data_IF_558201114417
#
_entry.id   IF_558201114417
#
_cell.length_a   1.000
_cell.length_b   1.000
_cell.length_c   1.000
_cell.angle_alpha   90.00
_cell.angle_beta   90.00
_cell.angle_gamma   90.00
#
_symmetry.space_group_name_H-M   'P 1'
#
loop_
_entity.id
_entity.type
_entity.pdbx_description
1 polymer ?
#
# COMPACT_ATOMS: atom_id res chain seq x y z
N UNK A 1 16.13 54.41 58.91
CA UNK A 1 16.09 52.42 59.49
C UNK A 1 15.67 51.80 58.67
N UNK A 2 16.58 51.19 57.78
CA UNK A 2 15.99 50.23 57.02
C UNK A 2 16.96 49.31 56.85
N UNK A 3 17.09 47.75 56.69
CA UNK A 3 18.03 46.83 57.14
C UNK A 3 18.00 46.27 55.72
N UNK A 4 19.31 46.68 55.52
CA UNK A 4 20.18 46.22 54.43
C UNK A 4 20.88 44.21 55.00
N UNK A 5 20.08 43.54 54.96
CA UNK A 5 20.58 41.69 55.20
C UNK A 5 21.42 41.39 53.77
N UNK A 6 23.10 41.55 54.01
CA UNK A 6 24.08 40.99 53.22
C UNK A 6 23.17 39.38 52.94
N UNK A 7 23.24 38.83 52.05
CA UNK A 7 23.07 37.52 51.47
C UNK A 7 24.44 36.71 51.41
N UNK A 8 24.07 35.96 52.24
CA UNK A 8 25.37 35.09 52.43
C UNK A 8 25.76 34.40 51.25
N UNK A 9 27.44 34.41 50.82
CA UNK A 9 28.26 33.53 49.83
C UNK A 9 27.66 32.10 49.64
N UNK A 10 27.28 31.68 50.78
CA UNK A 10 26.86 30.18 50.89
C UNK A 10 25.68 30.36 50.07
N UNK A 11 24.85 31.19 49.50
CA UNK A 11 23.47 31.26 49.00
C UNK A 11 24.33 31.10 47.22
N UNK A 12 25.12 31.85 47.30
CA UNK A 12 25.43 32.24 45.71
C UNK A 12 26.35 30.75 45.56
N UNK A 13 27.13 30.24 46.00
CA UNK A 13 27.50 28.87 45.58
C UNK A 13 26.75 27.58 45.15
N UNK A 14 25.41 27.63 45.81
CA UNK A 14 24.27 26.64 46.32
C UNK A 14 24.12 27.05 44.44
N UNK A 15 23.15 28.36 44.45
CA UNK A 15 22.55 28.92 43.01
C UNK A 15 23.16 28.12 41.97
N UNK A 16 24.72 28.89 41.71
CA UNK A 16 25.92 28.20 40.89
C UNK A 16 26.01 26.89 40.43
N UNK A 17 25.61 25.52 41.86
CA UNK A 17 26.21 24.21 41.44
C UNK A 17 24.07 23.65 41.04
N UNK A 18 23.63 24.54 41.46
CA UNK A 18 22.09 24.07 40.85
C UNK A 18 21.83 24.34 39.47
N UNK A 19 22.25 25.54 38.90
CA UNK A 19 22.14 25.77 37.18
C UNK A 19 23.25 25.09 36.77
N UNK A 20 23.98 25.24 36.80
CA UNK A 20 24.96 23.91 36.19
C UNK A 20 24.39 22.51 36.20
N UNK A 21 23.75 21.95 37.25
CA UNK A 21 23.07 20.49 37.21
C UNK A 21 22.31 20.73 36.42
N UNK A 22 21.14 21.67 36.51
CA UNK A 22 20.04 21.65 35.77
C UNK A 22 20.36 21.87 33.78
N UNK A 23 21.50 22.39 33.73
CA UNK A 23 21.72 22.59 32.72
C UNK A 23 22.82 21.52 31.91
N UNK A 24 23.19 20.43 33.06
CA UNK A 24 23.79 18.96 32.45
C UNK A 24 22.72 18.18 32.02
N UNK A 25 21.49 18.14 33.02
CA UNK A 25 20.05 17.29 32.79
C UNK A 25 19.82 17.71 31.72
N UNK A 26 19.73 19.04 31.21
CA UNK A 26 18.96 19.55 30.11
C UNK A 26 19.59 18.78 28.81
N UNK A 27 20.99 18.97 28.70
CA UNK A 27 21.99 18.71 27.88
C UNK A 27 22.00 17.14 27.52
N UNK A 28 22.03 16.36 29.27
CA UNK A 28 22.04 15.02 28.92
C UNK A 28 20.64 14.66 28.30
N UNK A 29 19.35 15.15 28.31
CA UNK A 29 18.13 14.65 28.05
C UNK A 29 17.91 15.45 26.39
N UNK A 30 18.33 16.59 26.05
CA UNK A 30 18.84 17.17 24.48
C UNK A 30 19.50 15.46 23.88
N UNK A 31 20.58 15.52 24.39
CA UNK A 31 21.76 14.40 23.71
C UNK A 31 20.74 12.95 23.85
N UNK A 32 20.23 12.52 25.43
CA UNK A 32 19.18 11.46 24.79
C UNK A 32 18.24 11.23 23.52
N UNK A 33 17.58 12.56 23.57
CA UNK A 33 16.66 13.25 22.80
C UNK A 33 16.78 13.06 20.88
N UNK A 34 18.16 13.57 21.12
CA UNK A 34 19.67 13.51 19.87
C UNK A 34 19.28 11.95 19.19
N UNK A 35 19.33 11.51 20.78
CA UNK A 35 19.91 9.74 20.30
C UNK A 35 18.53 9.12 19.09
N UNK A 36 17.57 9.41 19.45
CA UNK A 36 16.19 8.99 18.77
C UNK A 36 15.68 9.13 17.61
N UNK A 37 16.31 10.47 17.11
CA UNK A 37 15.82 10.22 15.02
C UNK A 37 16.07 9.16 14.48
N UNK A 38 14.84 8.35 13.53
CA UNK A 38 15.26 7.58 12.94
C UNK A 38 16.32 8.56 11.70
N UNK A 39 17.71 8.09 10.97
CA UNK A 39 17.79 8.74 10.18
C UNK A 39 17.01 8.70 8.56
N UNK A 40 17.47 9.02 7.50
CA UNK A 40 17.17 8.98 6.17
C UNK A 40 17.80 7.25 5.66
N UNK A 41 18.85 7.32 6.25
CA UNK A 41 20.15 6.27 5.88
C UNK A 41 19.89 4.92 6.40
N UNK A 42 18.89 4.98 7.95
CA UNK A 42 18.59 3.77 8.54
C UNK A 42 17.05 3.82 7.64
N UNK A 43 16.36 4.38 7.51
CA UNK A 43 15.07 3.80 6.51
C UNK A 43 15.32 3.34 5.57
N UNK A 44 16.16 3.91 4.78
CA UNK A 44 16.14 3.46 3.48
C UNK A 44 17.30 1.73 3.51
N UNK A 45 18.27 1.77 4.20
CA UNK A 45 18.95 0.59 4.50
C UNK A 45 17.59 -0.84 5.52
N UNK A 46 16.53 -0.47 6.29
CA UNK A 46 15.67 -1.19 6.72
C UNK A 46 14.44 -1.14 5.42
N UNK A 47 14.09 -0.57 4.38
CA UNK A 47 13.00 -0.80 3.43
C UNK A 47 13.85 -1.45 2.20
N UNK A 48 15.62 -1.48 1.71
CA UNK A 48 16.13 -2.67 1.37
C UNK A 48 16.03 -4.30 1.92
N UNK A 49 16.55 -4.00 3.78
CA UNK A 49 16.12 -5.37 4.02
C UNK A 49 14.81 -5.53 4.43
N UNK A 50 13.69 -5.52 4.48
CA UNK A 50 12.27 -5.94 4.36
C UNK A 50 12.11 -6.30 2.76
N UNK A 51 12.46 -5.68 1.74
CA UNK A 51 12.47 -6.37 0.17
C UNK A 51 13.41 -7.87 0.26
N UNK A 52 14.67 -7.44 0.77
CA UNK A 52 15.61 -8.89 0.62
C UNK A 52 14.83 -10.02 1.53
N UNK A 53 14.36 -9.42 2.66
CA UNK A 53 13.98 -10.62 3.54
C UNK A 53 12.71 -11.22 3.39
N UNK A 54 11.93 -10.82 2.34
CA UNK A 54 10.10 -10.79 1.23
C UNK A 54 10.84 -11.95 0.06
N UNK A 55 12.16 -11.85 -0.57
CA UNK A 55 12.28 -12.06 -1.76
C UNK A 55 13.35 -13.66 -1.62
N UNK A 56 13.67 -13.30 0.25
CA UNK A 56 14.23 -14.71 0.53
C UNK A 56 13.51 -16.05 1.09
N UNK A 57 12.42 -15.35 1.06
CA UNK A 57 11.18 -16.13 1.39
C UNK A 57 11.62 -16.81 3.26
N UNK A 58 12.07 -15.78 3.77
CA UNK A 58 12.41 -16.35 5.36
C UNK A 58 11.21 -15.87 6.21
N UNK A 59 10.26 -16.41 6.77
CA UNK A 59 8.85 -16.47 7.96
C UNK A 59 9.72 -16.04 8.89
N UNK A 60 10.63 -16.14 9.41
CA UNK A 60 10.80 -15.80 10.71
C UNK A 60 11.67 -14.47 10.73
N UNK A 61 12.44 -14.33 9.71
CA UNK A 61 12.96 -12.95 9.43
C UNK A 61 12.22 -12.08 9.29
N UNK A 62 11.16 -11.95 8.16
CA UNK A 62 10.31 -11.07 7.80
C UNK A 62 9.40 -10.88 9.15
N UNK A 63 9.23 -11.93 9.85
CA UNK A 63 7.87 -11.31 11.16
C UNK A 63 8.79 -10.52 12.08
N UNK A 64 10.05 -10.93 12.35
CA UNK A 64 10.81 -10.02 12.97
C UNK A 64 11.05 -8.88 12.95
N UNK A 65 10.59 -8.12 11.63
CA UNK A 65 10.51 -6.98 11.25
C UNK A 65 9.36 -6.33 11.70
N UNK A 66 8.62 -6.74 12.53
CA UNK A 66 7.18 -6.58 12.84
C UNK A 66 7.18 -6.29 14.47
N UNK A 67 6.48 -5.05 14.70
CA UNK A 67 6.26 -4.76 16.27
C UNK A 67 4.53 -4.97 16.60
N UNK A 68 4.89 -6.68 16.66
CA UNK A 68 3.37 -7.07 16.70
C UNK A 68 2.60 -6.50 18.15
N UNK A 69 3.46 -6.19 19.36
CA UNK A 69 2.63 -5.93 20.20
C UNK A 69 2.08 -4.26 19.93
N UNK A 70 2.79 -2.89 19.49
CA UNK A 70 2.45 -1.92 19.08
C UNK A 70 1.03 -2.13 17.95
N UNK A 71 1.25 -3.10 16.81
CA UNK A 71 0.16 -3.79 16.03
C UNK A 71 -1.26 -4.08 16.42
N UNK A 72 -1.10 -4.64 17.76
CA UNK A 72 -2.30 -5.34 18.26
C UNK A 72 -2.70 -4.11 19.21
N UNK A 73 -1.89 -3.09 19.74
CA UNK A 73 -2.21 -2.12 20.66
C UNK A 73 -2.85 -0.88 19.24
N UNK A 74 -2.36 -0.65 18.67
CA UNK A 74 -3.10 0.06 17.37
C UNK A 74 -4.53 -0.80 16.77
N UNK A 75 -4.82 -1.88 17.02
CA UNK A 75 -6.02 -2.32 16.44
C UNK A 75 -7.23 -2.39 17.54
N UNK A 76 -6.75 -2.68 18.97
CA UNK A 76 -7.55 -2.22 20.51
C UNK A 76 -7.44 -1.34 20.79
N UNK A 77 -6.77 0.20 20.62
CA UNK A 77 -6.49 1.24 20.87
C UNK A 77 -7.65 2.02 21.52
N UNK A 78 -8.73 1.79 20.81
CA UNK A 78 -10.28 2.49 21.14
C UNK A 78 -10.97 1.90 21.87
N UNK A 79 -11.16 0.87 22.40
CA UNK A 79 -11.82 -0.30 23.16
C UNK A 79 -11.25 -0.18 24.41
N UNK A 80 -9.68 -0.22 24.22
CA UNK A 80 -9.10 -0.61 25.33
C UNK A 80 -9.04 1.03 26.70
N UNK A 81 -9.33 2.18 26.18
CA UNK A 81 -9.69 3.17 26.94
C UNK A 81 -10.69 3.34 28.15
N UNK A 82 -11.91 2.24 27.71
CA UNK A 82 -13.10 1.71 29.00
C UNK A 82 -12.17 0.29 29.58
N UNK A 83 -11.80 0.60 31.16
CA UNK A 83 -11.08 -0.39 31.88
C UNK A 83 -12.13 -1.79 31.75
N UNK A 84 -12.88 -1.54 32.00
CA UNK A 84 -14.28 -2.45 31.68
C UNK A 84 -14.48 -3.03 30.17
N UNK A 85 -14.51 -2.40 29.15
CA UNK A 85 -14.15 -3.04 28.11
C UNK A 85 -13.16 -3.57 27.58
N UNK A 86 -11.81 -3.24 28.08
CA UNK A 86 -10.11 -3.90 28.01
C UNK A 86 -10.32 -5.42 28.79
N UNK A 87 -11.24 -5.04 30.16
CA UNK A 87 -11.44 -6.68 30.90
C UNK A 87 -12.44 -7.49 29.72
N UNK A 88 -12.95 -7.42 29.56
CA UNK A 88 -14.11 -7.78 28.55
C UNK A 88 -13.61 -8.19 27.02
N UNK A 89 -12.36 -7.76 26.50
CA UNK A 89 -12.63 -7.80 24.98
C UNK A 89 -10.63 -8.90 25.24
N UNK A 90 -10.09 -8.76 26.70
CA UNK A 90 -8.77 -9.69 27.40
C UNK A 90 -9.03 -11.26 26.02
N UNK A 91 -9.86 -11.97 25.88
CA UNK A 91 -10.63 -13.22 24.66
C UNK A 91 -9.74 -12.87 23.54
N UNK A 92 -9.93 -12.04 23.07
CA UNK A 92 -9.88 -10.97 21.73
C UNK A 92 -8.16 -10.47 21.75
N UNK A 93 -7.77 -9.71 22.27
CA UNK A 93 -6.75 -9.45 22.71
C UNK A 93 -5.42 -10.78 22.90
N UNK A 94 -6.01 -11.83 23.46
CA UNK A 94 -5.35 -13.03 23.83
C UNK A 94 -5.30 -13.49 22.31
N UNK A 95 -6.47 -13.64 21.73
CA UNK A 95 -6.09 -14.43 20.24
C UNK A 95 -5.16 -13.50 19.11
N UNK A 96 -5.25 -12.24 19.42
CA UNK A 96 -4.51 -11.53 18.49
C UNK A 96 -2.69 -11.61 18.93
N UNK A 97 -2.92 -11.40 20.02
CA UNK A 97 -1.26 -11.89 20.39
C UNK A 97 -0.92 -13.47 20.39
N UNK A 98 -1.72 -14.68 20.52
CA UNK A 98 -1.21 -15.63 19.46
C UNK A 98 -1.23 -15.68 18.12
N UNK A 99 -2.12 -15.02 17.54
CA UNK A 99 -2.12 -14.96 16.02
C UNK A 99 -1.07 -14.23 15.37
N UNK A 100 -0.44 -13.15 16.05
CA UNK A 100 0.28 -12.37 15.77
C UNK A 100 1.67 -12.18 16.64
N UNK A 101 2.52 -12.88 15.83
CA UNK A 101 4.04 -13.38 17.02
C UNK A 101 4.95 -13.68 15.98
N UNK A 102 6.30 -13.62 16.44
CA UNK A 102 7.55 -13.96 15.53
C UNK A 102 7.79 -14.99 15.06
N UNK A 103 6.34 -15.89 15.38
CA UNK A 103 6.88 -17.36 14.91
C UNK A 103 5.08 -18.45 14.65
N UNK A 104 4.13 -17.44 14.17
CA UNK A 104 2.85 -17.77 13.95
C UNK A 104 2.18 -16.79 13.25
N UNK A 105 1.32 -17.10 12.08
CA UNK A 105 0.77 -16.72 10.78
C UNK A 105 0.31 -15.26 11.13
N UNK A 106 0.46 -14.13 10.17
CA UNK A 106 -0.51 -12.83 10.49
C UNK A 106 -0.11 -12.25 8.60
N UNK A 107 -0.64 -10.88 8.95
CA UNK A 107 -0.57 -10.13 7.37
C UNK A 107 0.62 -10.31 6.85
N UNK A 108 2.21 -10.84 7.51
CA UNK A 108 3.13 -10.91 6.98
C UNK A 108 2.87 -12.31 5.68
N UNK A 109 1.98 -12.63 6.14
CA UNK A 109 2.03 -14.67 5.44
C UNK A 109 1.23 -14.29 3.98
N UNK A 110 0.43 -13.25 3.71
CA UNK A 110 0.02 -12.63 2.83
C UNK A 110 0.84 -12.56 1.78
N UNK A 111 1.71 -11.38 2.03
CA UNK A 111 2.75 -10.82 1.64
C UNK A 111 3.93 -11.87 0.90
N UNK A 112 4.10 -12.86 1.91
CA UNK A 112 5.16 -13.40 1.68
C UNK A 112 4.74 -14.79 0.48
N UNK A 113 2.94 -15.31 0.79
CA UNK A 113 2.69 -16.22 -0.14
C UNK A 113 2.35 -15.63 -1.70
N UNK A 114 2.53 -14.50 -2.07
CA UNK A 114 2.36 -13.69 -2.79
C UNK A 114 3.24 -13.16 -3.63
N UNK A 115 4.31 -13.28 -3.20
CA UNK A 115 6.29 -12.98 -3.03
C UNK A 115 6.53 -14.57 -3.98
N UNK A 116 6.10 -15.58 -2.88
CA UNK A 116 6.51 -17.26 -3.52
C UNK A 116 5.86 -17.39 -4.50
N UNK A 117 4.28 -17.21 -4.93
CA UNK A 117 4.00 -16.95 -6.37
C UNK A 117 4.42 -16.25 -7.57
N UNK A 118 5.19 -14.99 -7.33
CA UNK A 118 5.90 -14.22 -8.13
C UNK A 118 5.67 -12.80 -8.07
N UNK A 119 4.98 -12.74 -7.05
CA UNK A 119 4.39 -11.05 -6.88
C UNK A 119 5.79 -10.45 -6.90
N UNK A 120 5.94 -9.14 -7.50
CA UNK A 120 7.18 -8.25 -7.03
C UNK A 120 6.78 -7.11 -5.67
N UNK A 121 7.50 -7.39 -4.94
CA UNK A 121 7.40 -6.60 -3.46
C UNK A 121 8.40 -5.35 -3.45
N UNK A 122 8.06 -4.19 -4.09
CA UNK A 122 9.57 -3.40 -4.53
C UNK A 122 9.42 -2.37 -3.77
N UNK A 123 10.65 -2.03 -2.84
CA UNK A 123 10.74 -0.96 -2.10
C UNK A 123 11.39 0.52 -3.06
N UNK A 124 10.21 1.12 -2.64
CA UNK A 124 10.26 2.78 -3.63
C UNK A 124 11.18 3.87 -2.61
N UNK A 125 10.58 4.17 -1.85
CA UNK A 125 11.33 5.10 -1.12
C UNK A 125 10.51 5.53 0.42
N UNK A 126 10.99 6.67 1.10
CA UNK A 126 11.18 6.64 2.16
C UNK A 126 10.20 7.71 2.28
N UNK A 127 9.44 7.92 3.35
CA UNK A 127 8.64 9.28 3.76
C UNK A 127 8.60 9.78 5.05
N UNK A 128 8.29 11.03 5.65
CA UNK A 128 8.10 11.48 6.99
C UNK A 128 6.91 12.27 6.41
N UNK A 129 5.63 11.95 6.77
CA UNK A 129 4.23 12.12 6.83
C UNK A 129 3.87 12.54 8.52
N UNK A 130 3.30 13.84 8.68
CA UNK A 130 2.29 13.66 10.34
C UNK A 130 3.32 13.10 11.35
N UNK A 131 4.75 13.40 11.32
CA UNK A 131 5.84 13.07 12.52
C UNK A 131 5.73 11.43 12.31
N UNK A 132 5.22 10.54 11.71
CA UNK A 132 5.41 9.15 11.24
C UNK A 132 6.26 9.00 9.66
N UNK A 133 7.27 7.67 9.91
CA UNK A 133 8.30 7.24 9.07
C UNK A 133 7.62 6.45 8.46
N UNK A 134 7.57 6.94 7.15
CA UNK A 134 6.81 5.33 6.27
C UNK A 134 7.84 4.98 5.21
N UNK A 135 7.73 3.54 5.12
CA UNK A 135 8.72 3.05 3.83
C UNK A 135 7.58 2.65 2.65
N UNK A 136 7.48 3.06 1.33
CA UNK A 136 6.78 2.99 0.61
C UNK A 136 7.05 1.45 -0.45
N UNK A 137 5.98 0.44 -0.59
CA UNK A 137 6.34 -0.47 -1.52
C UNK A 137 5.49 -0.58 -2.52
N UNK A 138 6.00 -0.94 -3.66
CA UNK A 138 5.45 -1.55 -4.89
C UNK A 138 4.81 -2.84 -4.40
N UNK A 139 3.42 -3.50 -4.63
CA UNK A 139 3.08 -4.73 -4.56
C UNK A 139 2.32 -4.78 -5.67
N UNK A 140 3.61 -5.30 -6.71
CA UNK A 140 2.56 -5.89 -7.76
C UNK A 140 2.43 -7.68 -7.86
N UNK A 141 1.10 -8.11 -8.36
CA UNK A 141 0.89 -9.18 -7.79
C UNK A 141 1.19 -9.92 -9.48
N UNK A 142 1.25 -11.15 -9.38
CA UNK A 142 0.98 -12.22 -10.62
C UNK A 142 0.10 -11.87 -11.57
N UNK A 143 -0.73 -11.14 -10.90
CA UNK A 143 -2.35 -11.04 -12.39
C UNK A 143 -2.10 -9.49 -12.84
N UNK A 144 -1.09 -8.54 -12.67
CA UNK A 144 -0.27 -7.54 -12.48
C UNK A 144 -1.59 -6.76 -11.61
N UNK A 145 -2.48 -7.03 -10.44
CA UNK A 145 -3.11 -6.09 -9.92
C UNK A 145 -2.07 -5.69 -8.31
N UNK A 146 -2.28 -3.89 -8.93
CA UNK A 146 -1.17 -3.20 -8.54
C UNK A 146 -1.77 -3.07 -6.42
N UNK A 147 -0.93 -2.45 -5.84
CA UNK A 147 -1.33 -1.71 -4.79
C UNK A 147 0.21 -1.20 -4.29
N UNK A 148 -0.49 -0.01 -3.75
CA UNK A 148 1.23 0.48 -2.50
C UNK A 148 0.61 0.31 -1.18
N UNK A 149 1.84 -0.12 -0.75
CA UNK A 149 1.89 -0.18 0.91
C UNK A 149 3.16 0.94 1.16
N UNK A 150 2.21 1.79 2.49
CA UNK A 150 3.25 2.39 3.07
C UNK A 150 3.26 1.59 4.50
N UNK A 151 4.77 1.39 4.46
CA UNK A 151 4.47 0.48 6.17
C UNK A 151 4.74 1.55 7.06
N UNK A 152 4.26 1.70 8.10
CA UNK A 152 4.58 2.81 9.32
C UNK A 152 5.75 2.52 10.19
N UNK A 153 6.93 2.74 10.24
CA UNK A 153 8.25 2.46 11.18
C UNK A 153 8.61 3.34 12.07
N UNK A 154 8.58 2.51 13.41
CA UNK A 154 8.89 3.36 14.65
C UNK A 154 10.68 2.36 14.77
N UNK A 155 11.26 3.57 15.65
CA UNK A 155 12.46 3.11 16.27
C UNK A 155 12.17 2.95 17.71
N UNK A 156 12.72 1.56 17.83
CA UNK A 156 12.48 0.92 19.15
C UNK A 156 13.44 1.23 20.24
N UNK A 157 13.29 1.05 21.71
CA UNK A 157 14.34 1.81 22.54
C UNK A 157 15.50 0.94 22.22
N UNK A 158 15.56 -0.02 22.02
CA UNK A 158 16.76 -0.87 21.59
C UNK A 158 17.37 -0.57 20.38
N UNK A 159 17.42 0.52 19.68
CA UNK A 159 17.66 0.84 18.61
C UNK A 159 17.36 0.45 17.23
N UNK A 160 16.39 -0.63 17.10
CA UNK A 160 15.59 -2.05 15.91
C UNK A 160 15.08 -0.84 15.26
N UNK A 161 14.68 -0.91 14.28
CA UNK A 161 13.77 0.02 13.45
C UNK A 161 12.49 -1.62 13.01
N UNK A 162 11.52 -1.06 13.49
CA UNK A 162 10.11 -2.17 13.15
C UNK A 162 9.00 -1.34 12.42
N UNK A 163 8.41 -2.24 11.83
CA UNK A 163 6.95 -2.11 10.72
C UNK A 163 6.08 -2.20 12.11
N UNK A 164 5.05 -1.21 12.48
CA UNK A 164 3.97 -0.91 13.51
C UNK A 164 3.28 -1.50 13.24
N UNK A 165 2.56 -0.87 11.21
CA UNK A 165 1.01 -0.78 10.91
C UNK A 165 1.99 -0.67 9.77
N UNK A 166 0.72 -0.65 8.18
CA UNK A 166 0.57 -1.05 6.94
C UNK A 166 -0.58 -0.17 6.34
N UNK A 167 0.02 1.01 5.64
CA UNK A 167 -1.28 2.06 5.31
C UNK A 167 -1.65 1.56 3.87
N UNK A 168 -2.20 0.56 3.31
CA UNK A 168 -3.21 0.21 2.10
C UNK A 168 -3.67 1.09 0.68
N UNK A 169 -3.37 1.44 -0.20
CA UNK A 169 -3.42 2.19 -1.00
C UNK A 169 -5.12 1.14 -1.59
N UNK A 170 -5.06 0.19 -1.75
CA UNK A 170 -6.05 -0.83 -2.27
C UNK A 170 -7.22 -0.44 -1.01
N UNK A 171 -7.45 -0.33 0.46
CA UNK A 171 -8.25 -0.68 1.30
C UNK A 171 -8.50 1.30 1.78
N UNK A 172 -7.38 1.80 1.16
CA UNK A 172 -7.42 3.26 1.47
C UNK A 172 -7.62 3.63 3.31
N UNK A 173 -7.25 2.98 3.98
CA UNK A 173 -6.81 2.15 5.35
C UNK A 173 -5.32 1.70 5.93
N UNK A 174 -5.42 1.99 7.30
CA UNK A 174 -4.41 0.83 7.97
C UNK A 174 -5.10 -0.12 8.26
N UNK A 175 -3.71 -1.52 7.75
CA UNK A 175 -4.22 -2.88 8.11
C UNK A 175 -4.85 -2.84 9.68
N UNK A 176 -4.31 -2.37 10.84
CA UNK A 176 -4.75 -2.25 12.03
C UNK A 176 -6.49 -1.81 12.08
N UNK A 177 -6.82 -1.25 11.40
CA UNK A 177 -8.14 -0.50 10.92
C UNK A 177 -9.07 -1.75 10.62
N UNK A 178 -8.76 -2.34 9.12
CA UNK A 178 -8.62 -3.54 8.33
C UNK A 178 -9.32 -4.79 9.47
N UNK A 179 -8.14 -4.59 10.43
CA UNK A 179 -8.27 -6.10 11.66
C UNK A 179 -9.63 -6.09 12.41
N UNK A 180 -9.63 -4.74 13.07
CA UNK A 180 -10.57 -4.18 14.24
C UNK A 180 -11.52 -4.29 13.34
N UNK A 181 -12.09 -4.25 12.10
CA UNK A 181 -13.61 -4.03 11.63
C UNK A 181 -14.02 -6.20 11.32
N UNK A 182 -12.29 -6.89 11.48
CA UNK A 182 -12.79 -8.40 11.17
C UNK A 182 -12.96 -8.94 12.55
N UNK A 183 -12.26 -8.15 13.76
CA UNK A 183 -13.08 -8.84 15.39
C UNK A 183 -14.22 -7.95 15.96
N UNK A 184 -14.75 -7.14 15.23
CA UNK A 184 -15.92 -6.22 15.78
C UNK A 184 -17.22 -6.75 16.38
N UNK A 185 -17.36 -8.27 15.61
CA UNK A 185 -18.36 -9.15 16.30
C UNK A 185 -18.23 -9.32 17.87
N UNK A 186 -16.96 -9.89 17.53
CA UNK A 186 -16.42 -9.87 19.41
C UNK A 186 -16.47 -8.98 20.31
N UNK A 187 -15.67 -7.69 19.49
CA UNK A 187 -15.84 -6.51 20.20
C UNK A 187 -17.65 -5.89 20.78
N UNK A 188 -18.19 -5.85 19.88
CA UNK A 188 -19.66 -5.77 20.34
C UNK A 188 -20.00 -6.75 21.12
N UNK A 189 -20.33 -7.84 21.13
CA UNK A 189 -20.46 -8.30 22.14
C UNK A 189 -20.16 -8.21 23.96
N UNK A 190 -18.70 -8.37 24.08
CA UNK A 190 -17.92 -7.88 25.04
C UNK A 190 -18.59 -6.14 26.03
N UNK A 191 -18.30 -5.72 24.67
CA UNK A 191 -19.44 -3.85 25.19
C UNK A 191 -20.62 -4.51 25.45
N UNK A 192 -21.62 -5.01 24.63
CA UNK A 192 -22.75 -5.80 24.85
C UNK A 192 -23.37 -6.34 26.06
N UNK A 193 -22.25 -7.21 27.10
CA UNK A 193 -22.11 -7.48 28.19
C UNK A 193 -21.75 -6.48 29.79
N UNK A 194 -21.21 -5.12 28.93
CA UNK A 194 -21.16 -3.98 29.59
C UNK A 194 -21.63 -2.69 29.61
N UNK A 195 -22.96 -2.54 28.79
CA UNK A 195 -23.78 -1.40 28.56
C UNK A 195 -23.79 -1.20 29.56
N UNK A 196 -23.92 -0.82 31.09
CA UNK A 196 -24.16 -0.44 31.98
C UNK A 196 -22.61 0.70 32.26
N UNK A 197 -21.37 -0.22 32.04
CA UNK A 197 -20.66 0.88 32.44
C UNK A 197 -20.02 1.90 30.68
N UNK A 198 -20.69 2.02 30.14
CA UNK A 198 -20.66 2.63 28.79
C UNK A 198 -21.21 4.15 29.27
N UNK A 199 -20.95 5.47 28.95
CA UNK A 199 -20.97 6.53 28.49
C UNK A 199 -22.52 6.39 27.32
N UNK A 200 -23.32 7.26 27.23
CA UNK A 200 -24.10 7.59 26.24
C UNK A 200 -23.43 7.96 24.87
N UNK A 201 -22.20 8.32 24.83
CA UNK A 201 -21.27 9.01 23.89
C UNK A 201 -20.43 7.36 22.80
N UNK A 202 -20.46 6.56 23.94
CA UNK A 202 -19.59 5.10 23.81
C UNK A 202 -20.40 4.59 23.27
N UNK A 203 -21.82 4.18 23.73
CA UNK A 203 -23.12 3.47 22.96
C UNK A 203 -23.32 4.18 21.94
N UNK A 204 -23.46 5.10 21.31
CA UNK A 204 -23.24 5.72 20.18
C UNK A 204 -22.57 5.46 19.09
N UNK A 205 -21.57 5.55 19.72
CA UNK A 205 -20.47 5.27 18.40
C UNK A 205 -20.17 4.14 18.17
N UNK A 206 -20.76 3.47 19.60
CA UNK A 206 -20.57 1.41 19.12
C UNK A 206 -21.33 1.41 17.84
N UNK A 207 -22.71 2.18 18.20
CA UNK A 207 -23.96 1.70 16.99
C UNK A 207 -23.92 2.35 15.81
N UNK A 208 -22.77 3.43 15.46
CA UNK A 208 -22.30 3.98 14.49
C UNK A 208 -21.42 3.04 13.50
N UNK A 209 -20.59 2.73 14.63
CA UNK A 209 -19.39 1.64 13.57
C UNK A 209 -20.22 0.80 13.21
N UNK A 210 -21.43 0.19 14.52
CA UNK A 210 -22.40 -0.95 13.68
C UNK A 210 -22.56 -0.98 12.63
N UNK A 211 -23.21 0.50 12.10
CA UNK A 211 -23.81 0.73 11.19
C UNK A 211 -23.30 0.12 9.91
N UNK A 212 -21.62 1.30 10.00
CA UNK A 212 -20.47 0.99 9.01
C UNK A 212 -20.15 -0.24 9.04
N UNK A 213 -19.76 -1.07 9.91
CA UNK A 213 -19.65 -2.80 9.45
C UNK A 213 -20.54 -3.50 8.34
N UNK A 214 -22.21 -3.35 9.39
CA UNK A 214 -23.22 -4.01 8.52
C UNK A 214 -23.31 -3.41 6.96
N UNK A 215 -22.94 -2.27 6.70
CA UNK A 215 -22.74 -1.67 5.60
C UNK A 215 -21.40 -2.12 4.59
N UNK A 216 -20.41 -2.56 4.88
CA UNK A 216 -19.60 -2.70 4.19
C UNK A 216 -19.23 -4.41 4.43
N UNK A 217 -20.18 -5.11 5.03
CA UNK A 217 -20.20 -6.61 5.11
C UNK A 217 -21.62 -7.01 4.33
N UNK A 218 -22.55 -6.10 3.82
CA UNK A 218 -23.53 -6.59 3.09
C UNK A 218 -22.98 -7.84 1.71
N UNK A 219 -23.60 -9.13 2.30
CA UNK A 219 -23.99 -10.00 1.36
C UNK A 219 -24.98 -10.07 0.57
N UNK A 220 -25.98 -9.29 0.16
CA UNK A 220 -26.77 -9.56 -0.60
C UNK A 220 -26.58 -9.52 -1.91
N UNK A 221 -26.20 -9.65 -3.02
CA UNK A 221 -25.85 -9.67 -3.60
C UNK A 221 -26.97 -8.70 -4.67
N UNK A 222 -28.40 -8.65 -4.43
CA UNK A 222 -29.37 -7.79 -5.09
C UNK A 222 -29.70 -6.15 -4.01
N UNK A 223 -28.95 -6.19 -2.93
CA UNK A 223 -28.91 -5.06 -1.93
C UNK A 223 -28.57 -4.06 -3.30
N UNK A 224 -29.22 -3.06 -3.13
CA UNK A 224 -28.39 -1.82 -3.70
C UNK A 224 -27.82 -0.54 -2.49
N UNK A 225 -26.62 -0.86 -2.19
CA UNK A 225 -25.92 -0.54 -1.23
C UNK A 225 -25.92 1.00 -1.34
N UNK A 226 -26.01 1.76 -2.17
CA UNK A 226 -26.78 3.39 -2.01
C UNK A 226 -27.76 3.38 -1.61
N UNK A 227 -28.61 2.79 -1.19
CA UNK A 227 -30.09 2.81 -0.03
C UNK A 227 -29.53 2.99 1.37
N UNK A 228 -28.86 2.23 1.58
CA UNK A 228 -28.38 1.82 3.04
C UNK A 228 -27.20 3.02 2.88
N UNK A 229 -26.61 3.38 2.19
CA UNK A 229 -25.41 4.59 2.27
C UNK A 229 -26.20 5.92 2.29
N UNK A 230 -27.39 6.32 2.13
CA UNK A 230 -28.02 7.42 2.59
C UNK A 230 -28.40 7.49 4.11
N UNK A 231 -28.63 6.63 4.62
CA UNK A 231 -28.84 6.34 6.07
C UNK A 231 -27.91 5.61 7.00
N UNK A 232 -26.46 5.55 6.39
CA UNK A 232 -25.41 5.80 7.50
C UNK A 232 -25.28 7.26 8.16
N UNK A 233 -24.29 6.96 9.37
CA UNK A 233 -24.30 8.37 9.84
C UNK A 233 -23.65 9.37 8.51
N UNK A 234 -23.42 10.52 9.27
CA UNK A 234 -22.60 11.81 8.28
C UNK A 234 -21.38 11.20 8.13
N UNK A 235 -20.86 11.14 9.26
CA UNK A 235 -19.21 10.94 9.80
C UNK A 235 -18.72 9.93 8.46
N UNK A 236 -19.43 8.76 8.16
CA UNK A 236 -19.36 7.78 7.01
C UNK A 236 -19.73 8.04 5.89
N UNK A 237 -20.29 8.73 5.23
CA UNK A 237 -20.54 9.66 4.04
C UNK A 237 -19.28 9.92 3.29
N UNK A 238 -18.33 10.18 4.02
CA UNK A 238 -16.78 11.10 3.90
C UNK A 238 -15.99 9.87 4.16
N UNK A 239 -15.96 8.64 4.07
CA UNK A 239 -15.11 7.66 5.10
C UNK A 239 -14.74 6.89 3.64
N UNK A 240 -13.38 7.01 3.66
CA UNK A 240 -12.78 6.08 2.24
C UNK A 240 -12.84 5.17 1.76
N UNK A 241 -12.80 3.71 3.07
CA UNK A 241 -13.46 2.51 3.08
C UNK A 241 -14.70 2.74 2.42
N UNK A 242 -15.97 3.07 3.01
CA UNK A 242 -17.24 3.34 2.54
C UNK A 242 -17.59 4.04 1.14
N UNK A 243 -16.55 5.16 0.41
CA UNK A 243 -16.28 5.16 -0.81
C UNK A 243 -15.77 4.47 -1.77
N UNK A 244 -14.89 3.35 -1.56
CA UNK A 244 -13.87 2.46 -2.10
C UNK A 244 -14.89 1.34 -2.47
N UNK A 245 -15.56 1.15 -1.58
CA UNK A 245 -16.94 -0.19 -1.59
C UNK A 245 -18.05 0.22 -2.81
N UNK A 246 -18.57 1.16 -2.79
CA UNK A 246 -19.18 1.36 -3.51
C UNK A 246 -18.91 2.00 -4.98
N UNK A 247 -17.25 2.49 -4.76
CA UNK A 247 -16.63 2.06 -6.19
C UNK A 247 -16.65 1.19 -6.73
N UNK A 248 -16.53 0.04 -6.40
CA UNK A 248 -16.05 -1.54 -6.62
C UNK A 248 -17.13 -1.93 -6.49
N UNK A 249 -18.55 -1.97 -6.04
CA UNK A 249 -19.71 -2.50 -6.44
C UNK A 249 -20.39 -1.54 -7.68
N UNK A 250 -19.71 -0.32 -7.86
CA UNK A 250 -20.24 0.08 -9.03
C UNK A 250 -19.99 -0.31 -10.49
N UNK A 251 -18.39 -0.73 -10.16
CA UNK A 251 -17.53 -1.54 -11.35
C UNK A 251 -18.47 -2.67 -11.28
N UNK A 252 -18.04 -3.51 -10.36
CA UNK A 252 -18.35 -5.00 -10.54
C UNK A 252 -20.03 -4.89 -11.21
N UNK A 253 -20.85 -3.58 -11.15
CA UNK A 253 -22.38 -3.78 -11.90
C UNK A 253 -22.52 -2.63 -12.83
N UNK A 254 -21.43 -2.93 -13.73
CA UNK A 254 -21.46 -1.92 -14.51
C UNK A 254 -21.86 -0.43 -15.11
N UNK A 255 -22.31 0.40 -13.52
CA UNK A 255 -23.06 1.16 -13.44
C UNK A 255 -21.76 2.78 -13.24
N UNK A 256 -21.44 2.95 -14.75
CA UNK A 256 -20.40 4.10 -14.83
C UNK A 256 -20.57 5.83 -14.12
N UNK A 257 -22.67 5.80 -14.23
CA UNK A 257 -22.94 6.92 -13.73
C UNK A 257 -22.59 6.86 -12.15
N UNK A 258 -23.06 6.21 -11.53
CA UNK A 258 -23.20 5.71 -9.98
C UNK A 258 -21.08 5.69 -9.59
N UNK A 259 -20.35 5.13 -10.44
CA UNK A 259 -18.90 5.00 -10.54
C UNK A 259 -18.45 6.67 -10.30
N UNK A 260 -19.46 7.24 -11.59
CA UNK A 260 -18.18 8.94 -11.46
C UNK A 260 -18.99 9.90 -10.15
N UNK A 261 -20.37 9.45 -9.66
CA UNK A 261 -21.00 10.20 -8.41
C UNK A 261 -19.75 10.11 -7.32
N UNK A 262 -19.86 8.65 -7.14
CA UNK A 262 -18.43 7.82 -6.18
C UNK A 262 -17.31 9.06 -6.23
N UNK A 263 -17.03 8.88 -7.13
CA UNK A 263 -15.43 9.50 -7.66
C UNK A 263 -15.44 10.79 -7.39
N UNK A 264 -16.71 11.84 -7.58
CA UNK A 264 -16.92 13.00 -7.50
C UNK A 264 -16.74 13.33 -5.79
N UNK A 265 -17.71 12.43 -5.28
CA UNK A 265 -17.73 12.46 -3.91
C UNK A 265 -16.27 12.15 -3.27
N UNK A 266 -15.58 11.02 -3.67
CA UNK A 266 -14.54 10.91 -3.06
C UNK A 266 -13.55 12.14 -2.69
N UNK A 267 -12.95 12.38 -4.63
CA UNK A 267 -12.26 13.70 -4.90
C UNK A 267 -12.38 14.53 -3.81
N UNK A 268 -13.96 15.17 -3.64
CA UNK A 268 -14.13 16.30 -2.72
C UNK A 268 -13.63 16.25 -1.29
N UNK A 269 -13.94 15.24 -0.81
CA UNK A 269 -13.94 14.45 0.61
C UNK A 269 -12.17 14.32 1.29
N UNK A 270 -11.27 13.51 -0.03
CA UNK A 270 -10.22 13.10 0.03
C UNK A 270 -9.55 13.46 -1.36
N UNK A 271 -9.15 15.00 -0.95
CA UNK A 271 -8.46 15.26 -2.01
C UNK A 271 -7.16 15.11 -2.00
N UNK A 272 -6.45 14.67 -3.10
CA UNK A 272 -5.03 14.14 -3.39
C UNK A 272 -5.11 12.79 -3.21
N UNK A 273 -5.63 12.00 -2.44
CA UNK A 273 -5.95 10.77 -1.95
C UNK A 273 -5.40 9.21 -3.22
N UNK A 274 -4.38 8.79 -3.37
CA UNK A 274 -3.97 7.98 -4.16
C UNK A 274 -5.20 6.69 -4.42
N UNK A 275 -6.44 6.10 -3.54
CA UNK A 275 -7.13 4.79 -3.54
C UNK A 275 -7.90 5.17 -4.73
N UNK A 276 -8.56 6.33 -4.63
CA UNK A 276 -9.49 6.46 -5.71
C UNK A 276 -9.00 6.44 -6.89
N UNK A 277 -8.00 7.02 -7.36
CA UNK A 277 -6.85 7.26 -8.69
C UNK A 277 -6.31 5.60 -9.04
N UNK A 278 -6.17 5.36 -8.26
CA UNK A 278 -5.68 3.34 -8.89
C UNK A 278 -6.94 2.64 -9.15
N UNK A 279 -8.02 3.17 -8.24
CA UNK A 279 -9.10 2.02 -8.97
C UNK A 279 -9.76 2.97 -10.80
N UNK A 280 -9.47 4.59 -10.19
CA UNK A 280 -9.78 5.13 -11.95
C UNK A 280 -9.29 4.99 -13.56
N UNK A 281 -7.52 4.26 -13.34
CA UNK A 281 -7.10 3.69 -14.40
C UNK A 281 -7.60 2.98 -14.56
N UNK A 282 -7.59 2.05 -14.67
CA UNK A 282 -8.35 0.59 -14.99
C UNK A 282 -9.75 1.09 -15.64
N UNK A 283 -10.62 1.44 -14.67
CA UNK A 283 -11.75 1.80 -15.06
C UNK A 283 -12.21 2.98 -16.38
N UNK A 284 -10.90 3.86 -16.41
CA UNK A 284 -10.91 4.88 -17.48
C UNK A 284 -10.67 4.24 -18.34
N UNK A 285 -9.73 3.18 -18.48
CA UNK A 285 -8.81 2.45 -19.54
C UNK A 285 -9.99 1.51 -20.32
N UNK A 286 -10.72 0.60 -19.27
CA UNK A 286 -11.95 -0.36 -20.09
C UNK A 286 -12.80 0.39 -20.70
N UNK A 287 -13.75 1.74 -20.11
CA UNK A 287 -14.51 2.53 -21.02
C UNK A 287 -13.45 3.47 -22.17
N UNK A 288 -12.67 3.03 -22.34
CA UNK A 288 -11.64 3.90 -23.40
C UNK A 288 -11.33 5.00 -23.28
N UNK A 289 -12.10 5.85 -22.49
CA UNK A 289 -11.41 7.33 -21.56
C UNK A 289 -10.84 7.31 -21.47
N UNK A 290 -9.34 7.21 -22.03
CA UNK A 290 -7.62 7.26 -22.14
C UNK A 290 -6.93 8.31 -21.46
N UNK A 291 -7.89 9.53 -21.81
CA UNK A 291 -7.11 11.31 -21.39
C UNK A 291 -7.99 10.95 -19.69
N UNK A 292 -8.74 10.11 -19.68
CA UNK A 292 -8.96 10.50 -18.26
C UNK A 292 -8.04 9.77 -17.26
N UNK A 293 -7.96 8.18 -18.12
CA UNK A 293 -7.04 7.29 -17.20
C UNK A 293 -5.30 7.56 -17.37
N UNK A 294 -5.14 8.67 -17.99
CA UNK A 294 -3.72 9.64 -17.82
C UNK A 294 -3.87 10.04 -16.62
N UNK A 295 -4.68 10.98 -17.15
CA UNK A 295 -5.07 12.51 -15.91
C UNK A 295 -5.09 11.68 -14.25
N UNK A 296 -5.82 10.13 -14.44
CA UNK A 296 -5.44 9.64 -13.12
C UNK A 296 -4.25 9.34 -12.95
N UNK A 297 -3.46 8.74 -13.90
CA UNK A 297 -2.22 8.51 -13.49
C UNK A 297 -1.09 9.28 -13.06
N UNK A 298 -1.60 10.46 -13.69
CA UNK A 298 -0.54 11.50 -13.49
C UNK A 298 -0.86 11.90 -11.75
N UNK A 299 -2.00 12.06 -11.05
CA UNK A 299 -2.90 12.23 -10.07
C UNK A 299 -1.93 11.17 -8.86
N UNK A 300 -2.03 9.95 -9.50
CA UNK A 300 -1.55 8.46 -8.70
C UNK A 300 0.22 8.96 -8.76
N UNK A 301 0.58 8.91 -9.53
CA UNK A 301 1.98 9.19 -9.63
C UNK A 301 2.64 10.17 -9.11
N UNK A 302 1.96 11.81 -8.39
CA UNK A 302 2.11 12.54 -8.21
C UNK A 302 1.94 12.82 -6.13
N UNK A 303 0.79 11.81 -6.22
CA UNK A 303 0.65 11.56 -4.53
C UNK A 303 1.86 10.83 -3.91
N UNK A 304 2.61 9.64 -5.05
CA UNK A 304 3.77 8.79 -4.77
C UNK A 304 5.19 9.60 -4.23
N UNK A 305 5.01 10.74 -4.44
CA UNK A 305 6.33 11.54 -4.39
C UNK A 305 7.25 10.97 -4.85
N UNK A 306 7.50 10.02 -5.51
CA UNK A 306 8.40 9.33 -6.19
C UNK A 306 8.58 8.66 -6.91
N UNK A 307 9.07 8.52 -8.32
CA UNK A 307 9.07 7.85 -9.54
C UNK A 307 8.93 6.16 -9.02
N UNK A 308 7.71 5.98 -9.78
CA UNK A 308 7.61 4.27 -10.33
C UNK A 308 7.50 4.14 -11.55
N UNK A 309 8.28 3.15 -12.07
CA UNK A 309 8.37 3.01 -13.92
C UNK A 309 7.70 2.04 -14.15
N UNK A 310 7.10 0.92 -13.06
CA UNK A 310 5.40 0.42 -13.47
C UNK A 310 4.57 1.60 -13.45
N UNK A 311 4.31 2.79 -13.23
CA UNK A 311 3.42 3.88 -13.74
C UNK A 311 3.79 4.61 -15.06
N UNK A 312 5.00 3.95 -15.70
CA UNK A 312 4.99 4.36 -17.27
C UNK A 312 5.08 3.12 -17.69
N UNK A 313 5.19 2.19 -17.39
CA UNK A 313 4.59 0.92 -18.12
C UNK A 313 2.84 0.91 -18.28
N UNK A 314 2.73 1.16 -17.12
CA UNK A 314 0.92 1.58 -17.50
C UNK A 314 0.32 2.47 -18.47
N UNK A 315 1.38 3.69 -17.98
CA UNK A 315 0.88 4.72 -19.32
C UNK A 315 0.85 4.56 -20.60
N UNK A 316 2.62 3.20 -21.25
CA UNK A 316 2.28 2.83 -22.39
C UNK A 316 1.39 1.93 -22.73
N UNK A 317 0.82 0.87 -21.83
CA UNK A 317 -0.24 0.23 -22.29
C UNK A 317 -1.45 0.78 -22.57
N UNK A 318 -1.61 2.20 -21.94
CA UNK A 318 -2.76 2.92 -22.40
C UNK A 318 -2.28 3.66 -23.98
N UNK A 319 -1.42 4.15 -23.70
CA UNK A 319 -1.35 4.82 -25.00
C UNK A 319 -1.14 4.15 -26.41
N UNK A 320 -0.85 2.34 -26.22
CA UNK A 320 -0.76 1.54 -27.27
C UNK A 320 -2.31 1.52 -27.34
N UNK A 321 -3.34 1.36 -26.40
CA UNK A 321 -4.63 1.10 -26.75
C UNK A 321 -5.55 2.38 -27.22
N UNK A 322 -4.63 3.07 -26.54
CA UNK A 322 -5.23 5.20 -27.66
C UNK A 322 -4.45 5.16 -29.42
N UNK A 323 -3.45 4.35 -29.56
CA UNK A 323 -2.94 4.18 -30.76
C UNK A 323 -1.49 5.05 -31.06
N UNK A 324 -1.28 5.64 -30.16
CA UNK A 324 -0.07 6.82 -29.78
C UNK A 324 0.77 5.72 -29.68
N UNK A 325 1.42 5.25 -30.65
CA UNK A 325 2.43 4.38 -30.58
C UNK A 325 3.98 5.00 -30.08
N UNK A 326 3.73 5.87 -30.98
CA UNK A 326 5.36 6.47 -30.57
C UNK A 326 5.79 6.63 -29.33
N UNK A 327 5.10 7.32 -28.54
CA UNK A 327 4.42 7.71 -27.49
C UNK A 327 4.54 6.81 -26.31
N UNK A 328 3.86 5.67 -26.73
CA UNK A 328 3.93 4.62 -25.87
C UNK A 328 5.21 4.20 -25.97
N UNK A 329 5.90 3.90 -27.26
CA UNK A 329 7.23 3.33 -26.74
C UNK A 329 8.30 4.18 -26.15
N UNK A 330 8.25 5.64 -26.15
CA UNK A 330 9.11 6.33 -25.43
C UNK A 330 9.05 6.03 -23.84
N UNK A 331 7.55 5.96 -23.39
CA UNK A 331 7.17 5.42 -22.03
C UNK A 331 7.92 3.85 -21.73
N UNK A 332 7.61 3.15 -22.17
CA UNK A 332 8.04 1.54 -22.13
C UNK A 332 9.47 1.32 -22.09
N UNK A 333 10.19 2.46 -22.63
CA UNK A 333 11.26 2.47 -22.87
C UNK A 333 11.87 2.79 -21.64
N UNK A 334 11.22 3.83 -21.16
CA UNK A 334 11.45 4.43 -20.29
C UNK A 334 11.58 3.82 -18.96
N UNK A 335 10.65 3.00 -18.80
CA UNK A 335 10.31 2.02 -17.53
C UNK A 335 11.48 1.14 -17.49
N UNK A 336 11.72 0.48 -18.91
CA UNK A 336 12.88 -0.73 -18.79
C UNK A 336 14.21 -0.11 -18.45
N UNK A 337 14.31 1.27 -18.89
CA UNK A 337 16.07 1.81 -18.58
C UNK A 337 15.84 2.01 -16.72
N UNK A 338 15.04 2.41 -16.31
CA UNK A 338 15.07 2.24 -14.81
C UNK A 338 14.97 1.48 -13.86
N UNK A 339 14.11 0.55 -14.73
CA UNK A 339 13.82 -0.74 -14.21
C UNK A 339 13.92 -2.05 -14.81
N UNK A 340 15.31 -2.77 -15.26
CA UNK A 340 15.76 -3.60 -16.01
C UNK A 340 14.85 -4.78 -15.08
N UNK A 341 14.89 -5.12 -14.45
CA UNK A 341 13.88 -6.34 -13.74
C UNK A 341 12.49 -6.18 -14.13
N UNK A 342 11.69 -5.13 -14.52
CA UNK A 342 10.70 -5.26 -14.58
C UNK A 342 10.04 -5.90 -15.86
N UNK A 343 9.10 -6.35 -15.96
CA UNK A 343 8.60 -7.18 -16.84
C UNK A 343 7.79 -6.41 -18.15
N UNK A 344 6.83 -5.71 -17.44
CA UNK A 344 5.46 -4.76 -18.18
C UNK A 344 6.20 -4.24 -19.41
N UNK A 345 7.28 -3.39 -18.94
CA UNK A 345 7.93 -2.56 -20.24
C UNK A 345 8.65 -3.11 -21.39
N UNK A 346 8.97 -4.66 -21.28
CA UNK A 346 9.13 -5.52 -22.40
C UNK A 346 7.98 -6.36 -22.85
N UNK A 347 6.85 -6.40 -21.98
CA UNK A 347 5.33 -6.52 -23.25
C UNK A 347 5.62 -5.72 -24.27
N UNK A 348 5.02 -4.74 -23.54
CA UNK A 348 5.15 -3.18 -24.01
C UNK A 348 5.59 -3.26 -25.74
N UNK A 349 6.93 -3.19 -25.22
CA UNK A 349 8.02 -3.15 -26.43
C UNK A 349 7.72 -4.21 -27.02
N UNK A 350 7.74 -5.35 -26.92
CA UNK A 350 7.11 -6.73 -27.95
C UNK A 350 5.71 -5.64 -28.83
N UNK A 351 5.00 -5.81 -27.94
CA UNK A 351 3.54 -5.50 -29.13
C UNK A 351 3.79 -4.26 -29.92
N UNK A 352 4.89 -2.99 -29.40
CA UNK A 352 5.30 -1.87 -29.88
C UNK A 352 5.52 -2.23 -31.54
N UNK A 353 6.60 -3.41 -31.38
CA UNK A 353 7.17 -3.77 -32.17
C UNK A 353 7.01 -4.60 -33.73
N UNK A 354 5.72 -5.48 -33.14
CA UNK A 354 4.84 -6.25 -34.12
C UNK A 354 4.36 -5.25 -34.82
N UNK A 355 3.11 -4.07 -34.04
CA UNK A 355 2.81 -3.02 -34.26
C UNK A 355 3.59 -1.93 -35.43
N UNK A 356 4.39 -1.71 -35.66
CA UNK A 356 5.44 -1.06 -36.30
C UNK A 356 5.78 -2.05 -37.40
N UNK A 357 5.56 -3.11 -37.31
CA UNK A 357 6.29 -4.14 -38.58
C UNK A 357 7.66 -4.24 -38.30
N UNK A 358 8.42 -3.81 -37.00
CA UNK A 358 9.90 -3.76 -36.92
C UNK A 358 10.18 -5.21 -36.21
N UNK A 359 10.35 -6.24 -37.28
CA UNK A 359 10.07 -7.36 -36.82
C UNK A 359 11.60 -7.83 -36.31
N UNK A 360 13.10 -7.64 -36.42
CA UNK A 360 14.17 -7.49 -35.99
C UNK A 360 14.16 -7.24 -34.67
N UNK A 361 13.94 -6.13 -34.32
CA UNK A 361 13.18 -6.34 -32.79
C UNK A 361 12.43 -6.46 -32.42
N UNK A 362 11.14 -7.08 -32.81
CA UNK A 362 10.51 -8.15 -32.31
C UNK A 362 11.23 -9.40 -32.00
N UNK A 363 12.27 -10.15 -32.63
CA UNK A 363 12.76 -10.98 -32.31
C UNK A 363 13.89 -10.51 -31.33
N UNK A 364 14.62 -9.36 -30.91
CA UNK A 364 15.00 -9.22 -29.85
C UNK A 364 14.70 -9.00 -28.73
N UNK A 365 12.73 -8.42 -28.34
CA UNK A 365 12.09 -8.38 -26.99
C UNK A 365 11.82 -9.65 -26.88
N UNK A 366 11.45 -10.65 -27.70
CA UNK A 366 11.39 -11.91 -27.50
C UNK A 366 12.67 -12.68 -26.54
N UNK A 367 13.60 -13.14 -27.33
CA UNK A 367 15.02 -13.24 -27.17
C UNK A 367 15.13 -12.62 -25.41
N UNK A 368 15.09 -11.37 -25.34
CA UNK A 368 15.22 -10.83 -23.88
C UNK A 368 14.15 -11.09 -23.17
N UNK A 369 12.93 -11.76 -23.17
CA UNK A 369 11.70 -12.13 -22.69
C UNK A 369 12.32 -13.39 -21.98
N UNK A 370 13.16 -14.16 -23.49
CA UNK A 370 13.32 -15.83 -23.13
C UNK A 370 14.59 -15.51 -21.79
N UNK A 371 14.97 -14.76 -22.09
CA UNK A 371 16.88 -14.89 -21.76
C UNK A 371 16.52 -14.16 -19.93
N UNK A 372 16.45 -13.09 -19.50
CA UNK A 372 15.95 -12.19 -18.79
C UNK A 372 14.70 -12.60 -17.68
N UNK A 373 13.90 -12.99 -17.94
CA UNK A 373 12.10 -13.22 -17.29
C UNK A 373 11.87 -14.66 -17.59
N UNK A 374 13.10 -15.79 -18.43
CA UNK A 374 12.55 -17.36 -18.45
C UNK A 374 11.00 -17.20 -19.41
N UNK A 375 10.62 -16.34 -20.04
CA UNK A 375 9.17 -16.86 -21.38
C UNK A 375 10.06 -17.04 -22.43
N UNK A 376 9.86 -18.43 -22.55
CA UNK A 376 9.89 -18.75 -24.11
C UNK A 376 8.33 -18.31 -25.43
N UNK A 377 8.86 -18.40 -26.23
CA UNK A 377 7.83 -17.91 -26.88
C UNK A 377 6.31 -18.48 -26.85
N UNK A 378 6.41 -20.40 -26.73
CA UNK A 378 5.56 -20.99 -26.35
C UNK A 378 4.56 -21.00 -25.32
N UNK A 379 5.06 -19.81 -24.06
CA UNK A 379 4.80 -19.48 -23.22
C UNK A 379 3.69 -18.19 -23.21
N UNK A 380 4.20 -17.24 -24.39
CA UNK A 380 3.64 -16.37 -25.04
C UNK A 380 2.39 -16.31 -25.38
N UNK A 381 1.05 -15.63 -24.97
CA UNK A 381 -0.22 -15.43 -25.67
C UNK A 381 -0.13 -14.35 -26.83
N UNK A 382 0.25 -14.43 -27.74
CA UNK A 382 0.48 -13.24 -28.85
C UNK A 382 -0.55 -13.08 -29.60
N UNK A 383 -1.73 -14.21 -29.71
CA UNK A 383 -2.86 -14.07 -30.50
C UNK A 383 -3.46 -12.76 -30.36
N UNK A 384 -3.45 -12.04 -29.45
CA UNK A 384 -4.25 -10.77 -29.51
C UNK A 384 -3.45 -9.25 -30.03
N UNK A 385 -2.53 -9.79 -30.33
CA UNK A 385 -1.29 -8.88 -30.80
C UNK A 385 -1.68 -8.41 -32.14
N UNK A 386 -2.18 -7.52 -32.28
CA UNK A 386 -2.56 -6.92 -34.12
C UNK A 386 -1.11 -6.99 -34.91
N UNK A 387 -1.42 -7.32 -35.74
CA UNK A 387 -0.24 -7.93 -36.56
C UNK A 387 0.40 -8.86 -36.46
N UNK A 388 0.02 -9.82 -35.57
CA UNK A 388 0.90 -10.60 -35.28
C UNK A 388 1.09 -11.99 -36.66
N UNK A 389 0.14 -12.27 -37.39
CA UNK A 389 0.14 -12.61 -38.84
C UNK A 389 1.40 -12.41 -39.23
N UNK A 390 1.85 -10.80 -39.53
CA UNK A 390 2.58 -10.77 -40.62
C UNK A 390 4.12 -10.27 -40.00
N UNK A 391 4.00 -10.86 -38.68
CA UNK A 391 5.51 -11.23 -38.12
C UNK A 391 5.64 -12.44 -37.88
N UNK A 392 4.76 -13.23 -37.87
CA UNK A 392 4.56 -14.81 -37.90
C UNK A 392 5.03 -15.29 -39.67
N UNK A 393 4.45 -14.45 -40.42
CA UNK A 393 4.52 -14.75 -42.18
C UNK A 393 6.22 -14.39 -42.12
N UNK A 394 6.98 -13.51 -42.04
CA UNK A 394 8.36 -12.41 -42.08
C UNK A 394 8.93 -13.55 -42.07
N UNK A 395 10.50 -13.40 -43.09
CA UNK A 395 11.49 -14.12 -43.10
C UNK A 395 12.33 -14.13 -41.93
N UNK A 396 12.35 -13.24 -40.97
CA UNK A 396 13.19 -12.85 -39.71
C UNK A 396 12.29 -13.73 -39.06
N UNK A 397 11.16 -13.88 -38.58
CA UNK A 397 10.72 -15.14 -37.80
C UNK A 397 10.94 -16.23 -38.63
N UNK A 398 10.58 -16.87 -39.65
CA UNK A 398 11.06 -18.33 -39.96
C UNK A 398 12.12 -18.46 -39.85
N UNK A 399 13.19 -17.36 -40.19
CA UNK A 399 15.06 -18.11 -39.98
C UNK A 399 15.44 -18.12 -38.54
N UNK A 400 14.24 -16.86 -37.85
CA UNK A 400 14.41 -17.79 -35.88
C UNK A 400 14.17 -18.48 -35.50
N UNK A 401 12.66 -18.87 -35.81
CA UNK A 401 12.36 -20.18 -35.51
C UNK A 401 13.24 -21.61 -35.84
N UNK A 402 13.71 -21.61 -36.45
CA UNK A 402 14.30 -22.71 -37.46
C UNK A 402 15.62 -22.74 -36.76
N UNK A 403 16.45 -21.66 -36.01
CA UNK A 403 17.27 -21.64 -35.41
C UNK A 403 17.27 -22.05 -33.48
N UNK A 404 16.03 -21.55 -33.29
CA UNK A 404 15.23 -21.57 -31.69
C UNK A 404 14.80 -21.86 -31.31
N UNK A 405 13.69 -22.17 -32.37
CA UNK A 405 12.92 -23.01 -31.18
C UNK A 405 13.11 -24.76 -32.17
N UNK A 406 12.48 -25.36 -31.36
CA UNK A 406 12.47 -26.70 -31.36
C UNK A 406 11.50 -27.45 -32.19
N UNK A 407 11.45 -28.37 -33.02
CA UNK A 407 10.72 -28.69 -33.94
C UNK A 407 9.57 -29.21 -33.77
N UNK A 408 8.13 -28.55 -34.45
CA UNK A 408 7.14 -29.22 -33.56
C UNK A 408 6.79 -30.62 -33.65
N UNK A 409 6.84 -30.87 -32.04
CA UNK A 409 6.42 -32.59 -32.60
C UNK A 409 5.10 -32.39 -33.19
N UNK A 410 4.88 -33.37 -34.44
CA UNK A 410 3.38 -33.91 -35.09
C UNK A 410 3.30 -34.59 -34.38
#
# INVERSE_FOLDING_TARGET
MTDHRLKSPAARTLQVILTVTTLLLLLQNYVLAASQQMTPQELQAFGKQIQETAAAQDPVKFRALFDWKTFINRVLAEYEQNSAVKQAIQPVRQQLEAAYTGENQGIDSEILAEVANGADYRFLAMRKEDDQFKVIFRFLRPDWTLNYQALIVEKQDSGELKIIDIDSFSTGELISQSLQRVYLPELYKAHGANQDKLTPEQKTRILDQKKRYDFLTVTDEKADPFQAYSQLPSQYKSDKTVLLFLAQYSIAKEDSKKYQQVLNVFRKYHPQDPAAEMLSVDYFSMEKQYPQAIDCLERLSASLKTVDPYLYSLRAGILIEMGDISLAAKYAGKASEIEPDLLQPYLHLLNISVLQGNFDETIKHLETLKTKFGFAYEDLDLSELENIEKFTASPQFKKWQSEKLPPKAE
#
